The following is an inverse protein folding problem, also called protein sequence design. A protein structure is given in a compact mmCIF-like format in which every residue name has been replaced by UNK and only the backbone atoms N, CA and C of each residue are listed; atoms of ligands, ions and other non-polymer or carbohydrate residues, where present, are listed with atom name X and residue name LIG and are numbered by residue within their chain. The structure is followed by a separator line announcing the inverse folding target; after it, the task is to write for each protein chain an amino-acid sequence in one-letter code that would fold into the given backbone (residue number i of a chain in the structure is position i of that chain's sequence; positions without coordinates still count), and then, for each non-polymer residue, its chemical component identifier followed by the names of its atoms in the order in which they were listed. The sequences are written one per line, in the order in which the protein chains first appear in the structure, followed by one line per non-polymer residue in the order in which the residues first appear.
data_IF_567184125371
#
_entry.id   IF_567184125371
#
_cell.length_a   1.000
_cell.length_b   1.000
_cell.length_c   1.000
_cell.angle_alpha   90.00
_cell.angle_beta   90.00
_cell.angle_gamma   90.00
#
_symmetry.space_group_name_H-M   'P 1'
#
loop_
_entity.id
_entity.type
_entity.pdbx_description
1 polymer ?
#
# COMPACT_ATOMS: atom_id res chain seq x y z
N UNK A 1 0.99 -7.91 16.45
CA UNK A 1 1.78 -7.43 15.40
C UNK A 1 2.05 -8.82 14.82
N UNK A 2 1.84 -8.61 13.24
CA UNK A 2 1.97 -9.84 11.71
C UNK A 2 2.82 -9.10 10.96
N UNK A 3 3.82 -10.10 10.90
CA UNK A 3 4.53 -9.37 10.05
C UNK A 3 4.67 -10.44 8.75
N UNK A 4 5.67 -9.44 7.56
CA UNK A 4 5.80 -9.96 6.25
C UNK A 4 7.40 -10.39 6.36
N UNK A 5 7.91 -11.66 5.26
CA UNK A 5 9.34 -11.81 5.25
C UNK A 5 9.13 -11.33 3.84
N UNK A 6 9.97 -10.66 3.29
CA UNK A 6 10.78 -9.27 2.67
C UNK A 6 12.02 -9.43 2.04
N UNK A 7 12.85 -8.57 1.30
CA UNK A 7 14.53 -8.44 1.28
C UNK A 7 14.02 -6.58 1.00
N UNK A 8 15.12 -6.72 1.77
CA UNK A 8 15.94 -5.23 1.39
C UNK A 8 16.00 -4.68 0.00
N UNK A 9 16.54 -5.36 -0.66
CA UNK A 9 17.19 -5.19 -2.25
C UNK A 9 16.50 -5.86 -3.20
N UNK A 10 16.02 -5.65 -4.42
CA UNK A 10 15.45 -6.45 -5.61
C UNK A 10 16.16 -7.71 -6.13
N UNK A 11 17.61 -7.93 -5.62
CA UNK A 11 17.64 -9.38 -5.98
C UNK A 11 18.33 -10.31 -4.99
N UNK A 12 17.50 -9.75 -3.23
CA UNK A 12 17.70 -11.03 -2.53
C UNK A 12 19.03 -11.28 -2.29
N UNK A 13 19.77 -10.38 -2.38
CA UNK A 13 21.35 -10.83 -1.65
C UNK A 13 21.40 -10.05 -0.15
N UNK A 14 20.41 -9.18 0.74
CA UNK A 14 20.29 -8.49 1.59
C UNK A 14 19.60 -10.03 2.63
N UNK A 15 19.53 -10.79 1.82
CA UNK A 15 18.33 -12.10 2.86
C UNK A 15 17.04 -11.35 3.19
N UNK A 16 16.50 -12.20 4.30
CA UNK A 16 15.48 -12.25 4.23
C UNK A 16 15.30 -11.05 5.75
N UNK A 17 14.31 -10.25 5.84
CA UNK A 17 14.27 -9.58 6.80
C UNK A 17 12.20 -9.67 7.09
N UNK A 18 12.20 -9.20 8.64
CA UNK A 18 10.51 -8.73 8.77
C UNK A 18 10.48 -7.36 8.69
N UNK A 19 9.35 -7.83 8.04
CA UNK A 19 8.27 -5.95 7.87
C UNK A 19 7.41 -6.08 8.81
N UNK A 20 6.91 -5.36 9.43
CA UNK A 20 5.50 -5.02 9.79
C UNK A 20 4.44 -4.56 9.16
N UNK A 21 3.14 -4.84 9.03
CA UNK A 21 2.70 -5.13 7.90
C UNK A 21 1.72 -3.74 8.27
N UNK A 22 1.67 -3.31 9.35
CA UNK A 22 1.26 -2.20 10.02
C UNK A 22 1.92 -1.16 8.85
N UNK A 23 3.11 -0.87 8.84
CA UNK A 23 4.21 -0.01 8.25
C UNK A 23 3.62 0.12 6.79
N UNK A 24 3.02 -0.93 6.23
CA UNK A 24 2.89 -0.38 5.01
C UNK A 24 1.92 0.17 4.63
N UNK A 25 2.59 1.07 3.43
CA UNK A 25 1.69 2.31 2.41
C UNK A 25 0.95 1.56 1.74
N UNK A 26 1.50 1.24 0.42
CA UNK A 26 0.75 0.01 -0.52
C UNK A 26 2.07 -1.13 -1.22
N UNK A 27 1.48 -1.60 -1.81
CA UNK A 27 2.36 -2.51 -2.79
C UNK A 27 1.89 -1.87 -4.16
N UNK A 28 3.29 -2.06 -4.95
CA UNK A 28 3.33 -1.27 -6.38
C UNK A 28 4.07 -2.87 -7.15
N UNK A 29 3.26 -3.30 -8.27
CA UNK A 29 4.09 -4.39 -8.85
C UNK A 29 4.68 -3.75 -10.69
N UNK A 30 6.01 -3.99 -10.28
CA UNK A 30 7.08 -3.67 -11.56
C UNK A 30 7.37 -4.67 -12.15
N UNK A 31 6.28 -4.52 -13.41
CA UNK A 31 6.04 -5.82 -14.69
C UNK A 31 7.40 -5.70 -15.14
N UNK A 32 8.70 -4.68 -15.39
CA UNK A 32 10.18 -4.77 -15.99
C UNK A 32 10.94 -6.40 -14.77
N UNK A 33 11.04 -6.07 -13.44
CA UNK A 33 11.38 -6.69 -12.84
C UNK A 33 10.62 -7.96 -12.38
N UNK A 34 9.68 -8.12 -12.41
CA UNK A 34 8.13 -8.91 -12.16
C UNK A 34 8.02 -9.48 -10.61
N UNK A 35 8.65 -7.82 -9.60
CA UNK A 35 8.55 -7.86 -8.24
C UNK A 35 7.21 -7.08 -7.10
N UNK A 36 7.37 -7.01 -6.55
CA UNK A 36 6.05 -6.12 -5.68
C UNK A 36 7.58 -5.70 -4.88
N UNK A 37 6.96 -4.33 -5.06
CA UNK A 37 7.49 -3.27 -4.30
C UNK A 37 6.96 -2.96 -2.99
N UNK A 38 7.12 -2.98 -2.07
CA UNK A 38 6.54 -2.24 -0.81
C UNK A 38 6.65 -1.71 -0.22
N UNK A 39 6.52 -0.54 -0.28
CA UNK A 39 6.64 0.77 -0.02
C UNK A 39 5.77 1.00 1.65
N UNK A 40 6.23 1.80 2.31
CA UNK A 40 6.13 1.48 4.23
C UNK A 40 5.93 3.61 3.77
N UNK A 41 5.12 3.61 5.04
CA UNK A 41 4.43 4.84 5.77
C UNK A 41 6.19 5.86 5.99
N UNK A 42 6.94 5.31 6.09
CA UNK A 42 8.33 5.81 6.27
C UNK A 42 9.56 6.11 5.14
N UNK A 43 8.50 5.94 4.04
CA UNK A 43 9.78 5.93 2.58
C UNK A 43 10.69 4.71 2.53
N UNK A 44 10.34 3.76 2.99
CA UNK A 44 11.28 2.96 2.91
C UNK A 44 10.86 1.63 1.85
N UNK A 45 11.66 0.76 0.76
CA UNK A 45 11.24 0.42 0.06
C UNK A 45 11.87 -1.25 0.47
N UNK A 46 11.03 -2.22 0.49
CA UNK A 46 11.38 -3.36 0.81
C UNK A 46 10.56 -4.45 -0.99
N UNK A 47 11.36 -5.66 -1.13
CA UNK A 47 10.77 -6.70 -2.35
C UNK A 47 10.36 -7.68 -1.89
N UNK A 48 9.37 -8.37 -2.62
CA UNK A 48 8.62 -9.80 -2.48
C UNK A 48 8.19 -10.31 -3.74
N UNK A 49 7.67 -11.42 -4.22
CA UNK A 49 7.42 -12.16 -5.35
C UNK A 49 6.25 -12.92 -5.79
N UNK A 50 5.80 -12.73 -6.82
CA UNK A 50 4.43 -12.91 -6.90
C UNK A 50 3.63 -12.01 -7.36
N UNK A 51 2.03 -12.20 -7.29
CA UNK A 51 1.06 -11.68 -8.19
C UNK A 51 0.74 -10.34 -7.10
N UNK A 52 0.54 -8.82 -7.41
CA UNK A 52 -0.23 -8.16 -6.87
C UNK A 52 -1.81 -8.34 -6.08
N UNK A 53 -2.59 -9.11 -7.04
CA UNK A 53 -3.91 -9.61 -6.54
C UNK A 53 -3.54 -10.57 -5.58
N UNK A 54 -2.39 -11.80 -5.21
CA UNK A 54 -2.53 -12.45 -3.97
C UNK A 54 -2.52 -12.14 -3.47
N UNK A 55 -1.26 -11.02 -3.09
CA UNK A 55 -0.71 -10.62 -1.67
C UNK A 55 -1.73 -9.31 -1.46
N UNK A 56 -2.68 -8.53 -1.71
CA UNK A 56 -3.93 -8.39 -1.65
C UNK A 56 -4.92 -8.59 -1.14
N UNK A 57 -4.90 -10.30 -1.47
CA UNK A 57 -5.95 -11.59 -0.96
C UNK A 57 -5.37 -11.66 0.52
N UNK A 58 -4.14 -12.12 0.18
CA UNK A 58 -3.56 -12.44 1.56
C UNK A 58 -3.50 -11.92 3.00
N UNK A 59 -3.57 -10.41 2.39
CA UNK A 59 -2.98 -9.10 3.88
C UNK A 59 -4.96 -8.60 3.70
N UNK A 60 -5.56 -8.89 3.31
CA UNK A 60 -6.98 -8.79 3.31
C UNK A 60 -7.71 -9.96 4.37
N UNK A 61 -7.02 -11.50 3.82
CA UNK A 61 -7.50 -12.36 4.90
C UNK A 61 -6.32 -12.29 6.02
N UNK A 62 -5.67 -11.40 6.24
CA UNK A 62 -4.46 -11.36 7.54
C UNK A 62 -5.80 -10.32 8.41
N UNK A 63 -6.80 -9.68 7.85
CA UNK A 63 -7.51 -8.66 8.69
C UNK A 63 -7.08 -7.37 8.27
N UNK A 64 -6.28 -7.04 7.37
CA UNK A 64 -5.86 -5.75 6.76
C UNK A 64 -6.77 -5.25 5.99
N UNK A 65 -7.05 -4.13 5.37
CA UNK A 65 -7.91 -3.56 4.71
C UNK A 65 -6.70 -2.20 3.10
N UNK A 66 -6.69 -3.63 2.52
CA UNK A 66 -6.00 -3.43 1.14
C UNK A 66 -7.10 -3.40 -0.23
N UNK A 67 -6.72 -2.28 -1.16
CA UNK A 67 -7.79 -2.81 -2.43
C UNK A 67 -6.91 -2.33 -3.64
N UNK A 68 -7.03 -2.65 -4.64
CA UNK A 68 -5.75 -2.85 -6.02
C UNK A 68 -6.72 -1.74 -6.87
N UNK A 69 -6.03 -0.50 -6.63
CA UNK A 69 -5.93 0.81 -7.11
C UNK A 69 -6.14 1.09 -8.56
N UNK A 70 -5.20 0.29 -9.13
CA UNK A 70 -4.90 0.05 -10.77
C UNK A 70 -4.31 -1.14 -10.77
N UNK A 71 -4.08 -1.27 -12.26
CA UNK A 71 -3.15 -2.45 -12.47
C UNK A 71 -2.22 -2.58 -11.92
N UNK A 72 -1.34 -1.97 -11.16
CA UNK A 72 -0.03 -2.40 -10.65
C UNK A 72 -0.15 -1.59 -8.99
N UNK A 73 -1.23 -0.75 -8.26
CA UNK A 73 -1.46 -0.99 -7.35
C UNK A 73 -2.01 -1.06 -6.44
N UNK A 74 -1.93 -1.02 -5.15
CA UNK A 74 -2.42 -1.42 -4.28
C UNK A 74 -2.58 -1.10 -3.07
N UNK A 75 -3.59 -0.70 -2.04
CA UNK A 75 -3.46 0.76 -1.20
C UNK A 75 -3.44 0.30 -0.09
N UNK A 76 -2.99 0.41 1.22
CA UNK A 76 -3.53 0.16 2.45
C UNK A 76 -4.64 1.27 2.86
N UNK A 77 -5.75 0.87 2.79
CA UNK A 77 -6.44 2.32 3.30
C UNK A 77 -6.49 2.99 4.51
N UNK A 78 -5.94 2.19 5.72
CA UNK A 78 -6.07 2.53 6.98
C UNK A 78 -4.93 3.67 7.26
N UNK A 79 -3.93 3.42 6.00
CA UNK A 79 -2.59 4.15 6.64
C UNK A 79 -2.94 5.61 5.88
N UNK A 80 -3.84 5.39 4.89
CA UNK A 80 -3.99 6.70 3.58
C UNK A 80 -4.15 8.48 4.73
N UNK A 81 -3.34 9.26 4.32
CA UNK A 81 -3.44 10.76 5.32
C UNK A 81 -4.47 11.55 4.59
N UNK A 82 -4.13 11.43 3.50
CA UNK A 82 -4.94 12.63 2.34
C UNK A 82 -5.26 11.86 0.87
N UNK A 83 -5.99 12.45 0.34
CA UNK A 83 -6.04 12.29 -1.40
C UNK A 83 -6.60 13.12 -1.84
N UNK A 84 -5.65 13.22 -3.27
CA UNK A 84 -5.75 14.86 -4.09
C UNK A 84 -6.27 13.81 -5.05
N UNK A 85 -7.57 14.90 -5.75
CA UNK A 85 -8.90 14.09 -6.12
C UNK A 85 -8.37 14.71 -8.06
N UNK A 86 -7.07 15.70 -8.25
CA UNK A 86 -6.74 16.04 -9.08
C UNK A 86 -6.27 14.89 -9.47
N UNK A 87 -5.08 14.83 -9.25
CA UNK A 87 -4.01 13.54 -9.62
C UNK A 87 -4.08 12.64 -9.66
N UNK A 88 -5.15 11.76 -8.30
CA UNK A 88 -5.73 10.76 -8.21
C UNK A 88 -4.58 10.18 -7.40
N UNK A 89 -4.09 10.68 -6.43
CA UNK A 89 -2.75 10.52 -5.49
C UNK A 89 -3.75 10.04 -4.03
N UNK A 90 -2.55 8.57 -3.58
CA UNK A 90 -2.97 9.07 -1.85
C UNK A 90 -1.46 9.25 -1.13
N UNK A 91 -1.30 9.91 -0.41
CA UNK A 91 -0.72 9.73 0.53
C UNK A 91 -0.53 9.38 1.69
N UNK A 92 0.31 9.24 2.72
CA UNK A 92 0.68 8.12 3.93
C UNK A 92 1.24 8.94 4.90
N UNK A 93 1.64 10.35 4.69
CA UNK A 93 2.82 11.28 5.74
C UNK A 93 1.60 12.75 5.59
N UNK A 94 1.57 13.09 7.37
CA UNK A 94 0.86 14.68 7.01
C UNK A 94 2.11 15.41 6.45
N UNK A 95 3.64 14.79 7.05
CA UNK A 95 4.49 16.07 6.36
C UNK A 95 4.89 15.44 5.38
N UNK A 96 4.71 15.89 3.83
CA UNK A 96 5.08 15.58 2.68
C UNK A 96 6.56 16.79 2.24
N UNK A 97 7.63 16.06 1.61
CA UNK A 97 8.38 15.47 1.56
C UNK A 97 8.66 15.52 -0.15
N UNK A 98 9.78 15.66 -0.56
CA UNK A 98 9.98 15.67 -2.55
C UNK A 98 10.02 13.86 -2.52
N UNK A 99 10.63 13.14 -1.09
CA UNK A 99 10.87 11.89 -1.08
C UNK A 99 9.17 11.21 -0.59
N UNK A 100 8.51 11.65 -0.53
CA UNK A 100 7.36 10.85 0.13
C UNK A 100 6.68 10.26 -0.75
N UNK A 101 6.20 8.53 0.00
CA UNK A 101 6.01 7.83 -1.06
C UNK A 101 4.44 8.40 -1.16
N UNK A 102 4.26 7.80 -2.51
CA UNK A 102 2.86 8.25 -2.94
C UNK A 102 2.23 6.96 -4.09
N UNK A 103 1.13 6.54 -4.01
CA UNK A 103 0.47 5.49 -4.44
C UNK A 103 -0.78 6.63 -5.70
N UNK A 104 -0.18 6.36 -6.88
CA UNK A 104 -1.52 6.92 -8.27
C UNK A 104 -2.32 5.64 -7.83
N UNK A 105 -3.31 6.03 -9.01
CA UNK A 105 -4.80 5.45 -9.03
C UNK A 105 -5.19 5.73 -10.16
N UNK A 106 -6.33 4.44 -10.32
CA UNK A 106 -7.14 4.81 -11.65
C UNK A 106 -8.50 5.97 -11.55
N UNK A 107 -9.03 6.31 -11.97
CA UNK A 107 -9.88 7.70 -12.22
C UNK A 107 -11.12 6.57 -11.04
N UNK A 108 -11.55 5.09 -11.40
CA UNK A 108 -12.27 4.33 -10.84
C UNK A 108 -11.90 3.55 -9.75
N UNK A 109 -10.41 3.74 -9.20
CA UNK A 109 -9.97 3.09 -8.32
C UNK A 109 -9.68 4.11 -6.91
N UNK A 110 -9.52 5.15 -7.05
CA UNK A 110 -9.55 6.52 -6.56
C UNK A 110 -11.45 6.78 -6.16
N UNK A 111 -12.10 6.59 -6.65
CA UNK A 111 -13.57 6.48 -6.09
C UNK A 111 -13.81 5.67 -4.98
N UNK A 112 -13.41 4.00 -5.41
CA UNK A 112 -13.57 3.16 -4.15
C UNK A 112 -12.99 3.60 -3.56
N UNK A 113 -11.81 4.22 -3.05
CA UNK A 113 -10.81 3.80 -2.03
C UNK A 113 -11.46 5.43 -1.33
N UNK A 114 -11.95 6.22 -1.77
CA UNK A 114 -12.47 7.33 -1.26
C UNK A 114 -13.91 6.84 -0.13
N UNK A 115 -14.77 5.82 -1.28
CA UNK A 115 -15.94 5.28 -0.59
C UNK A 115 -15.36 4.63 0.02
N UNK A 116 -14.66 4.03 0.25
CA UNK A 116 -13.80 2.90 1.89
C UNK A 116 -13.58 3.59 2.58
N UNK A 117 -12.89 5.32 2.43
CA UNK A 117 -12.53 5.92 3.84
C UNK A 117 -13.66 6.67 4.63
N UNK A 118 -14.75 7.24 3.33
CA UNK A 118 -16.10 7.54 3.94
C UNK A 118 -16.94 6.22 4.84
N UNK A 119 -16.63 5.60 4.40
CA UNK A 119 -17.51 4.33 5.32
C UNK A 119 -16.63 4.04 6.41
N UNK A 120 -14.94 4.07 6.81
CA UNK A 120 -14.20 4.03 7.71
C UNK A 120 -14.75 5.02 8.84
N UNK A 121 -14.96 6.33 8.47
CA UNK A 121 -15.11 7.53 9.35
C UNK A 121 -16.55 7.39 9.66
N UNK A 122 -17.27 6.99 9.10
CA UNK A 122 -18.89 6.59 9.65
C UNK A 122 -18.77 5.66 10.62
N UNK A 123 -18.10 4.37 10.45
CA UNK A 123 -18.44 3.69 11.58
C UNK A 123 -17.23 3.86 12.92
N UNK A 124 -16.44 4.58 12.82
CA UNK A 124 -15.76 5.54 14.01
C UNK A 124 -16.63 6.31 14.35
N UNK A 125 -17.96 6.77 14.86
CA UNK A 125 -18.87 7.90 15.01
C UNK A 125 -19.92 7.19 16.05
N UNK A 126 -19.82 5.53 15.87
CA UNK A 126 -21.08 4.91 16.35
C UNK A 126 -20.38 3.80 17.40
N UNK A 127 -19.17 3.88 17.87
CA UNK A 127 -18.38 3.61 18.93
C UNK A 127 -18.16 4.41 19.74
#
# INVERSE_FOLDING_TARGET
MKCLSVTKDQNGLSGIVQLNIDDIAFLEFDSRSGKIFIHTIDNNIFYTVGSLKYWTEVLNNTGYRFFVADRNNSVHIDNIVEMNEFLKIAYFERNRTENSSQCTMSKSGYKEVSQLLDNRKSSAVYT
#
